data_IF_986892639651
#
_entry.id   IF_986892639651
#
_cell.length_a   1.000
_cell.length_b   1.000
_cell.length_c   1.000
_cell.angle_alpha   90.00
_cell.angle_beta   90.00
_cell.angle_gamma   90.00
#
_symmetry.space_group_name_H-M   'P 1'
#
loop_
_entity.id
_entity.type
_entity.pdbx_description
1 polymer ?
#
# COMPACT_ATOMS: atom_id res chain seq x y z
N UNK A 1 0.74 11.16 16.06
CA UNK A 1 1.23 11.50 15.06
C UNK A 1 2.24 11.10 14.16
N UNK A 2 1.72 10.00 13.47
CA UNK A 2 3.52 9.50 12.76
C UNK A 2 3.08 10.16 10.85
N UNK A 3 4.58 10.44 11.12
CA UNK A 3 4.71 11.23 9.56
C UNK A 3 4.80 9.78 8.35
N UNK A 4 4.07 10.13 7.76
CA UNK A 4 4.49 8.98 5.98
C UNK A 4 4.86 9.87 4.63
N UNK A 5 6.20 8.94 4.63
CA UNK A 5 6.55 9.73 3.44
C UNK A 5 6.94 8.28 2.69
N UNK A 6 5.62 8.19 1.68
CA UNK A 6 5.74 6.84 0.76
C UNK A 6 5.06 7.69 -0.80
N UNK A 7 6.69 8.42 -1.38
CA UNK A 7 5.96 9.30 -2.60
C UNK A 7 5.23 8.50 -3.53
N UNK A 8 6.02 7.59 -4.02
CA UNK A 8 6.28 6.45 -4.81
C UNK A 8 4.74 5.48 -4.86
N UNK A 9 4.14 5.37 -4.01
CA UNK A 9 2.82 4.90 -3.27
C UNK A 9 1.55 5.92 -3.31
N UNK A 10 2.43 7.37 -3.25
CA UNK A 10 1.19 8.18 -2.96
C UNK A 10 0.51 9.09 -1.79
N UNK A 11 1.54 8.06 -0.56
CA UNK A 11 1.33 8.47 0.47
C UNK A 11 1.78 9.40 1.25
N UNK A 12 1.45 10.63 1.69
CA UNK A 12 2.75 11.82 2.29
C UNK A 12 1.47 12.23 3.10
N UNK A 13 2.12 12.66 4.22
CA UNK A 13 1.32 12.95 4.85
C UNK A 13 1.36 12.58 6.50
N UNK A 14 0.73 13.34 7.80
CA UNK A 14 0.24 13.07 8.86
C UNK A 14 -0.32 11.90 9.81
N UNK A 15 -0.33 10.86 10.02
CA UNK A 15 -1.37 9.37 9.88
C UNK A 15 -1.62 9.77 11.77
N UNK A 16 -2.60 10.09 11.90
CA UNK A 16 -3.32 10.00 13.34
C UNK A 16 -3.63 8.62 14.02
N UNK A 17 -2.67 7.54 14.01
CA UNK A 17 -2.79 6.32 14.56
C UNK A 17 -4.51 6.40 15.83
N UNK A 18 -5.31 6.61 15.61
CA UNK A 18 -6.46 6.42 16.24
C UNK A 18 -6.71 4.60 16.89
N UNK A 19 -7.48 4.63 18.14
CA UNK A 19 -7.99 3.58 18.60
C UNK A 19 -8.21 2.29 17.17
N UNK A 20 -8.96 3.09 16.31
CA UNK A 20 -9.50 2.31 15.40
C UNK A 20 -8.50 2.07 14.33
N UNK A 21 -8.11 2.78 13.98
CA UNK A 21 -6.71 2.45 13.02
C UNK A 21 -5.62 0.97 13.45
N UNK A 22 -5.53 1.95 14.65
CA UNK A 22 -4.41 0.33 15.44
C UNK A 22 -5.50 -0.94 15.13
N UNK A 23 -6.97 -1.24 15.86
CA UNK A 23 -7.53 -2.36 15.83
C UNK A 23 -7.13 -2.76 14.28
N UNK A 24 -7.99 -1.61 13.33
CA UNK A 24 -7.45 -2.66 11.37
C UNK A 24 -6.42 -2.99 11.68
N UNK A 25 -4.97 -2.22 11.89
CA UNK A 25 -3.63 -2.60 11.83
C UNK A 25 -3.64 -4.16 12.46
N UNK A 26 -3.58 -4.35 13.68
CA UNK A 26 -3.88 -5.76 14.36
C UNK A 26 -4.57 -6.71 13.58
N UNK A 27 -5.70 -6.48 12.53
CA UNK A 27 -6.14 -7.73 11.95
C UNK A 27 -5.20 -7.63 10.74
N UNK A 28 -4.70 -6.49 10.15
CA UNK A 28 -4.07 -6.63 9.01
C UNK A 28 -2.98 -7.42 9.19
N UNK A 29 -2.20 -6.87 9.65
CA UNK A 29 -0.57 -7.66 10.05
C UNK A 29 -0.23 -8.63 9.83
N UNK A 30 -1.17 -9.46 10.54
CA UNK A 30 -0.82 -10.97 10.25
C UNK A 30 -1.74 -11.90 8.94
N UNK A 31 -2.07 -10.33 8.16
CA UNK A 31 -2.56 -11.33 6.74
C UNK A 31 -1.93 -10.52 5.84
N UNK A 32 -0.48 -10.06 6.13
CA UNK A 32 0.31 -9.54 5.09
C UNK A 32 1.19 -10.69 4.73
N UNK A 33 2.00 -10.69 3.27
CA UNK A 33 2.17 -12.23 3.03
C UNK A 33 3.78 -11.68 3.33
N UNK A 34 4.69 -12.73 3.43
CA UNK A 34 5.66 -12.69 3.85
C UNK A 34 6.87 -11.73 3.17
N UNK A 35 7.90 -11.50 3.26
CA UNK A 35 8.62 -10.49 2.66
C UNK A 35 8.92 -11.67 1.46
N UNK A 36 9.95 -11.29 0.20
CA UNK A 36 10.57 -11.85 -0.30
C UNK A 36 12.05 -12.07 -0.14
N UNK A 37 12.72 -13.29 0.11
CA UNK A 37 14.02 -13.77 0.41
C UNK A 37 14.83 -13.23 -0.31
N UNK A 38 16.11 -12.54 0.29
CA UNK A 38 17.14 -12.01 -0.58
C UNK A 38 17.62 -12.60 -1.46
N UNK A 39 17.85 -11.87 -2.57
CA UNK A 39 17.73 -12.39 -3.63
C UNK A 39 17.19 -13.18 -4.75
N UNK A 40 15.65 -13.18 -4.17
CA UNK A 40 14.06 -13.43 -5.04
C UNK A 40 14.39 -13.16 -6.51
N UNK A 41 13.86 -13.76 -7.35
CA UNK A 41 14.00 -13.56 -8.57
C UNK A 41 12.60 -12.33 -8.86
N UNK A 42 12.49 -11.82 -9.85
CA UNK A 42 12.06 -10.41 -10.31
C UNK A 42 10.35 -11.08 -10.28
N UNK A 43 9.76 -12.04 -10.49
CA UNK A 43 8.54 -12.46 -10.35
C UNK A 43 7.61 -12.52 -9.74
N UNK A 44 8.79 -13.28 -8.28
CA UNK A 44 8.27 -13.56 -7.25
C UNK A 44 7.71 -12.09 -6.38
N UNK A 45 9.28 -11.13 -6.39
CA UNK A 45 9.48 -10.15 -5.62
C UNK A 45 8.35 -9.05 -6.12
N UNK A 46 7.59 -8.85 -7.42
CA UNK A 46 6.56 -8.10 -8.21
C UNK A 46 5.17 -8.76 -7.82
N UNK A 47 5.17 -10.29 -7.36
CA UNK A 47 4.03 -10.85 -6.80
C UNK A 47 3.92 -10.87 -5.50
N UNK A 48 5.30 -10.63 -4.89
CA UNK A 48 4.50 -10.51 -3.15
C UNK A 48 4.46 -9.18 -3.07
N UNK A 49 5.00 -8.17 -3.66
CA UNK A 49 4.30 -6.33 -3.71
C UNK A 49 3.26 -6.38 -3.89
N UNK A 50 2.47 -7.00 -4.87
CA UNK A 50 1.46 -6.99 -5.74
C UNK A 50 0.48 -7.63 -4.33
N UNK A 51 0.46 -8.86 -3.49
CA UNK A 51 -0.26 -9.27 -3.02
C UNK A 51 -0.19 -8.96 -1.86
N UNK A 52 0.95 -8.24 -1.50
CA UNK A 52 0.66 -7.34 0.00
C UNK A 52 -0.24 -5.84 -0.05
N UNK A 53 0.09 -5.42 -1.12
CA UNK A 53 -0.84 -4.42 -2.23
C UNK A 53 -2.80 -4.38 -1.39
N UNK A 54 -2.61 -5.57 -2.27
CA UNK A 54 -4.06 -5.78 -2.61
C UNK A 54 -4.78 -6.39 -1.58
N UNK A 55 -3.56 -7.05 -0.59
CA UNK A 55 -4.30 -7.15 0.86
C UNK A 55 -4.90 -6.22 1.81
N UNK A 56 -4.07 -5.23 1.79
CA UNK A 56 -4.13 -4.06 2.01
C UNK A 56 -5.75 -3.37 1.85
N UNK A 57 -5.80 -3.09 0.68
CA UNK A 57 -7.03 -2.63 -0.19
C UNK A 57 -8.08 -3.19 0.33
N UNK A 58 -8.19 -4.53 0.42
CA UNK A 58 -9.30 -5.51 0.66
C UNK A 58 -9.75 -5.61 1.91
N UNK A 59 -8.75 -5.57 3.06
CA UNK A 59 -9.22 -5.66 4.60
C UNK A 59 -9.58 -4.33 5.02
N UNK A 60 -8.72 -3.15 4.98
CA UNK A 60 -9.48 -1.67 5.15
C UNK A 60 -10.76 -1.46 4.34
N UNK A 61 -11.01 -1.98 3.05
CA UNK A 61 -12.44 -1.81 2.69
C UNK A 61 -13.38 -2.62 3.34
N UNK A 62 -13.07 -3.90 3.75
CA UNK A 62 -13.93 -5.25 4.29
C UNK A 62 -14.29 -4.97 5.55
N UNK A 63 -13.26 -4.45 6.59
CA UNK A 63 -13.22 -4.19 8.11
C UNK A 63 -13.18 -2.28 8.29
N UNK A 64 -12.56 -1.71 7.58
CA UNK A 64 -12.41 -0.61 7.82
C UNK A 64 -13.98 0.59 7.52
N UNK A 65 -14.64 0.22 7.19
CA UNK A 65 -15.88 0.91 6.57
C UNK A 65 -17.04 0.61 8.30
N UNK A 66 -16.97 -0.85 8.83
CA UNK A 66 -17.66 -0.72 9.98
C UNK A 66 -17.09 -0.66 11.30
N UNK A 67 -15.56 -0.16 11.18
CA UNK A 67 -15.02 0.20 12.56
C UNK A 67 -14.87 1.88 12.65
N UNK A 68 -14.94 2.51 11.57
CA UNK A 68 -14.88 3.49 11.36
C UNK A 68 -16.43 4.78 11.17
N UNK A 69 -17.65 3.27 11.11
CA UNK A 69 -18.54 4.28 10.70
C UNK A 69 -19.93 4.23 12.31
N UNK A 70 -18.90 2.61 12.81
CA UNK A 70 -19.82 2.69 14.31
C UNK A 70 -19.02 3.74 15.42
N UNK A 71 -17.93 4.39 15.23
CA UNK A 71 -17.49 5.52 16.18
C UNK A 71 -17.66 6.79 15.60
N UNK A 72 -18.54 7.00 14.89
CA UNK A 72 -19.44 8.29 14.58
C UNK A 72 -17.82 9.01 13.99
N UNK A 73 -16.85 9.21 13.27
CA UNK A 73 -15.82 10.02 13.13
C UNK A 73 -16.11 10.97 11.91
N UNK A 74 -15.93 11.80 11.79
CA UNK A 74 -15.59 12.19 10.36
C UNK A 74 -15.02 12.33 9.76
N UNK A 75 -14.00 10.99 8.99
CA UNK A 75 -12.85 11.03 8.03
C UNK A 75 -12.56 11.82 7.03
N UNK A 76 -12.63 13.15 7.40
CA UNK A 76 -12.74 14.60 6.06
C UNK A 76 -11.72 14.03 5.76
N UNK A 77 -10.84 13.30 4.80
CA UNK A 77 -9.45 14.04 3.85
C UNK A 77 -8.81 15.32 4.52
N UNK A 78 -8.10 15.89 4.58
CA UNK A 78 -7.55 16.74 4.71
C UNK A 78 -6.21 16.91 3.80
N UNK A 79 -5.75 17.50 3.59
CA UNK A 79 -4.39 18.04 2.57
C UNK A 79 -3.26 17.87 3.35
N UNK A 80 -2.32 16.95 3.38
CA UNK A 80 -1.23 16.53 4.13
C UNK A 80 -1.80 15.95 5.56
N UNK A 81 -2.95 14.68 5.30
CA UNK A 81 -3.41 13.65 6.37
C UNK A 81 -3.72 12.76 5.66
N UNK A 82 -3.11 11.43 6.23
CA UNK A 82 -3.47 10.02 5.92
C UNK A 82 -4.09 9.74 6.85
N UNK A 83 -5.28 8.84 6.59
CA UNK A 83 -6.32 8.30 7.42
C UNK A 83 -5.79 6.36 6.54
N UNK A 84 -6.21 5.64 7.49
CA UNK A 84 -6.29 4.42 6.76
C UNK A 84 -7.57 3.94 5.57
N UNK A 85 -8.60 4.77 5.91
CA UNK A 85 -9.68 4.64 5.34
C UNK A 85 -9.36 4.90 3.75
N UNK A 86 -8.66 5.74 3.47
CA UNK A 86 -8.15 6.88 2.11
C UNK A 86 -7.26 6.07 1.66
N UNK A 87 -6.45 5.43 2.23
CA UNK A 87 -5.38 4.26 1.59
C UNK A 87 -5.66 3.82 0.79
N UNK A 88 -6.89 2.66 0.47
CA UNK A 88 -7.32 1.77 -0.54
C UNK A 88 -7.27 2.52 -2.03
N UNK A 89 -8.11 4.22 -1.87
CA UNK A 89 -7.75 4.67 -2.79
C UNK A 89 -6.92 4.90 -3.64
N UNK A 90 -5.77 6.07 -3.04
CA UNK A 90 -4.69 5.92 -3.23
C UNK A 90 -4.01 4.96 -3.86
N UNK A 91 -3.97 3.11 -3.34
CA UNK A 91 -3.32 2.73 -3.34
C UNK A 91 -3.58 1.69 -4.99
N UNK A 92 -5.31 1.81 -4.64
CA UNK A 92 -5.54 1.48 -6.16
C UNK A 92 -5.05 2.02 -7.14
N UNK A 93 -5.23 3.83 -7.28
CA UNK A 93 -4.93 5.02 -8.30
C UNK A 93 -3.33 4.28 -8.73
N UNK A 94 -2.16 4.17 -7.69
CA UNK A 94 -0.93 3.43 -8.00
C UNK A 94 -0.93 1.99 -9.08
N UNK A 95 -1.99 1.39 -8.61
CA UNK A 95 -2.16 -0.03 -9.38
C UNK A 95 -2.44 0.39 -10.85
N UNK A 96 -3.47 1.20 -11.05
CA UNK A 96 -3.86 1.76 -12.49
C UNK A 96 -3.02 2.49 -13.31
N UNK A 97 -2.13 3.12 -12.53
CA UNK A 97 -0.95 3.81 -13.20
C UNK A 97 0.26 2.98 -13.47
N UNK A 98 0.55 1.96 -12.54
CA UNK A 98 1.41 1.14 -12.93
C UNK A 98 0.57 0.06 -14.58
N UNK A 99 0.03 -0.20 -14.25
CA UNK A 99 -0.70 -0.91 -15.35
C UNK A 99 -0.58 -0.41 -16.96
N UNK A 100 -1.19 0.97 -16.89
CA UNK A 100 -1.54 1.84 -18.03
C UNK A 100 0.36 2.13 -18.18
N UNK A 101 1.16 2.40 -17.65
CA UNK A 101 2.74 2.53 -18.00
C UNK A 101 3.13 0.90 -19.09
N UNK A 102 2.73 0.25 -17.98
CA UNK A 102 3.16 -1.39 -18.22
C UNK A 102 2.74 -1.81 -19.94
N UNK A 103 1.17 -1.38 -19.73
CA UNK A 103 1.12 -1.67 -20.86
C UNK A 103 1.47 -0.41 -22.38
N UNK A 104 1.81 0.76 -22.10
CA UNK A 104 2.03 1.44 -22.98
C UNK A 104 3.56 1.04 -22.89
N UNK A 105 4.31 0.96 -22.31
CA UNK A 105 6.09 0.05 -23.14
C UNK A 105 5.66 -1.08 -23.53
N UNK A 106 4.91 -1.99 -23.34
CA UNK A 106 4.63 -3.47 -24.15
C UNK A 106 4.10 -3.17 -25.33
N UNK A 107 3.10 -1.92 -25.55
CA UNK A 107 2.97 -1.64 -26.99
C UNK A 107 4.01 -0.79 -27.63
N UNK A 108 4.92 -0.21 -26.82
CA UNK A 108 5.86 0.78 -27.74
C UNK A 108 7.34 -0.01 -27.92
N UNK A 109 7.27 -0.91 -27.17
CA UNK A 109 8.85 -1.54 -26.78
C UNK A 109 8.56 -3.00 -26.77
N UNK A 110 7.66 -3.07 -26.73
CA UNK A 110 7.23 -5.01 -26.70
C UNK A 110 7.03 -5.58 -25.28
N UNK A 111 7.20 -6.89 -25.09
CA UNK A 111 7.05 -7.12 -23.52
C UNK A 111 8.69 -7.15 -22.81
N UNK A 112 9.69 -6.94 -23.74
CA UNK A 112 10.77 -6.75 -23.00
C UNK A 112 11.01 -5.24 -22.12
N UNK A 113 10.44 -4.11 -23.32
CA UNK A 113 9.56 -2.41 -22.61
C UNK A 113 8.91 -2.60 -20.87
N UNK A 114 7.70 -3.76 -21.63
CA UNK A 114 6.94 -3.92 -20.60
C UNK A 114 7.63 -4.28 -18.91
N UNK A 115 8.16 -5.18 -19.13
CA UNK A 115 9.11 -5.97 -18.23
C UNK A 115 10.22 -5.29 -17.51
N UNK A 116 10.70 -4.35 -18.59
CA UNK A 116 11.90 -2.85 -18.04
C UNK A 116 10.71 -2.42 -17.10
N UNK A 117 9.69 -1.47 -17.19
CA UNK A 117 9.04 -1.19 -16.56
C UNK A 117 8.76 -1.46 -15.08
N UNK A 118 8.28 -3.13 -14.94
CA UNK A 118 7.89 -3.69 -13.58
C UNK A 118 9.22 -3.63 -13.21
N UNK A 119 9.98 -3.95 -13.73
CA UNK A 119 11.78 -4.06 -12.74
C UNK A 119 12.03 -3.02 -12.22
N UNK A 120 12.03 -1.74 -13.28
CA UNK A 120 11.87 -0.02 -12.11
C UNK A 120 11.02 0.11 -11.18
N UNK A 121 10.07 0.23 -11.30
CA UNK A 121 8.56 0.37 -10.40
C UNK A 121 8.88 -0.96 -9.48
N UNK A 122 9.03 -1.88 -9.39
CA UNK A 122 9.20 -2.77 -8.14
C UNK A 122 10.46 -2.36 -7.39
N UNK A 123 11.74 -1.89 -8.47
CA UNK A 123 12.88 -1.55 -7.11
C UNK A 123 12.53 -0.28 -6.16
N UNK A 124 11.93 0.71 -6.98
CA UNK A 124 11.24 1.83 -6.12
C UNK A 124 10.03 1.91 -4.95
N UNK A 125 9.49 0.77 -5.63
CA UNK A 125 8.39 0.76 -4.71
C UNK A 125 8.37 -0.11 -3.38
N UNK A 126 9.31 -1.11 -3.76
CA UNK A 126 9.11 -2.40 -2.06
C UNK A 126 10.15 -2.02 -1.36
N UNK A 127 10.89 -0.82 -1.10
CA UNK A 127 11.21 -0.22 0.26
C UNK A 127 10.03 0.84 1.08
N UNK A 128 9.04 1.50 -0.13
CA UNK A 128 7.83 1.54 0.71
C UNK A 128 6.94 0.77 1.10
N UNK A 129 6.83 0.17 0.45
CA UNK A 129 6.02 -1.13 0.86
C UNK A 129 6.73 -1.66 2.17
N UNK A 130 7.88 -1.92 2.08
CA UNK A 130 8.35 -2.66 3.58
C UNK A 130 8.38 -1.45 4.82
N UNK A 131 8.49 -0.47 4.56
CA UNK A 131 8.03 0.64 5.45
C UNK A 131 6.50 0.88 5.78
N UNK A 132 5.61 0.97 4.84
CA UNK A 132 4.27 0.44 5.25
C UNK A 132 3.90 -0.77 5.87
N UNK A 133 4.51 -1.29 5.80
CA UNK A 133 4.42 -2.74 6.64
C UNK A 133 4.67 -2.45 8.02
N UNK A 134 6.40 -2.12 8.09
CA UNK A 134 6.70 -1.38 9.68
C UNK A 134 5.52 -0.48 9.91
N UNK A 135 5.21 0.67 9.59
CA UNK A 135 4.24 1.67 9.58
C UNK A 135 3.05 0.65 10.30
N UNK A 136 2.36 -0.05 10.20
CA UNK A 136 1.44 -1.00 10.33
C UNK A 136 1.44 -1.50 11.53
N UNK A 137 3.03 -2.27 11.73
CA UNK A 137 3.22 -2.93 12.43
C UNK A 137 3.77 -2.67 13.71
N UNK A 138 4.20 -1.35 13.78
CA UNK A 138 4.16 -0.08 14.65
C UNK A 138 2.86 0.12 15.45
N UNK A 139 2.51 0.39 14.34
CA UNK A 139 0.54 1.14 14.81
C UNK A 139 -0.47 0.12 15.63
N UNK A 140 0.08 -1.35 15.58
CA UNK A 140 -0.54 -2.48 15.87
C UNK A 140 -0.38 -3.22 16.75
N UNK A 141 1.61 -2.51 17.21
CA UNK A 141 1.72 -3.04 18.53
C UNK A 141 1.86 -1.61 19.63
N UNK A 142 1.76 -0.34 18.82
CA UNK A 142 1.14 0.49 20.17
C UNK A 142 -0.22 0.37 21.10
#
# INVERSE_FOLDING_TARGET
MVYVDLPELGLEGEWAVTDAERALARRIVPLLPAEPAPGADMATRWSTLQSTLSTLIEMIRTEGDGLFDERGGSHASQPGVITMIDMPFTLAQWFNEVGQRHQLATATRGTAGGNAVLTELTSDVEPEVAELRRLLTAAAGT
#
